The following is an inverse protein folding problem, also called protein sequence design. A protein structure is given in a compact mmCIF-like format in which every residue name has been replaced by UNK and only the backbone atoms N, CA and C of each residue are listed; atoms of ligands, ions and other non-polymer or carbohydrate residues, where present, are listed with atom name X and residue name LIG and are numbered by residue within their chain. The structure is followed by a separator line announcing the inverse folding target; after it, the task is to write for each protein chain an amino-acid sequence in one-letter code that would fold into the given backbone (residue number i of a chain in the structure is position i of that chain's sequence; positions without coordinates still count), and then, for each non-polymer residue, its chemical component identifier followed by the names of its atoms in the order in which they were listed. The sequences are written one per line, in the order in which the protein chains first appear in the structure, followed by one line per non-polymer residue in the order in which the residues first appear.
data_IF_996786934736
#
_entry.id   IF_996786934736
#
_cell.length_a   1.000
_cell.length_b   1.000
_cell.length_c   1.000
_cell.angle_alpha   90.00
_cell.angle_beta   90.00
_cell.angle_gamma   90.00
#
_symmetry.space_group_name_H-M   'P 1'
#
loop_
_entity.id
_entity.type
_entity.pdbx_description
1 polymer ?
#
# COMPACT_ATOMS: atom_id res chain seq x y z
N UNK A 1 20.82 5.49 -3.20
CA UNK A 1 19.57 5.70 -2.34
C UNK A 1 18.59 5.48 -3.65
N UNK A 2 17.46 4.55 -3.35
CA UNK A 2 16.41 4.73 -4.36
C UNK A 2 15.87 6.16 -4.65
N UNK A 3 15.83 6.56 -5.89
CA UNK A 3 14.90 7.70 -6.40
C UNK A 3 13.97 7.58 -7.30
N UNK A 4 12.94 7.39 -7.05
CA UNK A 4 11.81 7.38 -8.67
C UNK A 4 12.47 8.06 -9.68
N UNK A 5 13.30 7.74 -10.77
CA UNK A 5 13.71 8.01 -11.72
C UNK A 5 12.91 9.39 -12.62
N UNK A 6 11.51 9.38 -12.75
CA UNK A 6 10.70 10.62 -13.00
C UNK A 6 9.26 10.34 -12.32
N UNK A 7 8.57 11.71 -11.93
CA UNK A 7 7.71 12.24 -12.44
C UNK A 7 7.14 11.36 -13.59
N UNK A 8 5.78 10.77 -13.32
CA UNK A 8 5.36 10.40 -14.88
C UNK A 8 4.83 11.70 -15.15
N UNK A 9 4.45 11.91 -16.83
CA UNK A 9 3.63 13.32 -17.92
C UNK A 9 2.85 12.52 -18.41
N UNK A 10 2.20 11.29 -17.40
CA UNK A 10 0.72 10.69 -18.05
C UNK A 10 -0.56 11.54 -17.37
N UNK A 11 -1.53 11.84 -18.45
CA UNK A 11 -2.42 12.34 -18.41
C UNK A 11 -3.64 11.92 -16.88
N UNK A 12 -3.39 11.13 -16.83
CA UNK A 12 -4.05 10.49 -15.31
C UNK A 12 -3.35 10.59 -14.14
N UNK A 13 -3.99 10.44 -12.86
CA UNK A 13 -3.45 10.64 -11.77
C UNK A 13 -3.62 9.37 -10.70
N UNK A 14 -2.17 9.12 -10.66
CA UNK A 14 -2.07 7.89 -9.26
C UNK A 14 -2.43 8.67 -8.22
N UNK A 15 -2.75 8.08 -7.15
CA UNK A 15 -3.19 8.11 -5.91
C UNK A 15 -2.70 6.90 -5.39
N UNK A 16 -1.87 6.47 -4.42
CA UNK A 16 -1.48 5.55 -3.57
C UNK A 16 -2.33 5.50 -2.18
N UNK A 17 -2.36 4.59 -1.35
CA UNK A 17 -2.93 4.30 -0.09
C UNK A 17 -1.80 3.48 0.79
N UNK A 18 -1.28 3.63 1.52
CA UNK A 18 -0.38 2.70 2.64
C UNK A 18 -0.53 3.04 3.51
N UNK A 19 -0.21 1.95 4.80
CA UNK A 19 -0.21 1.48 6.41
C UNK A 19 -0.58 0.03 6.41
N UNK A 20 -0.32 -0.49 7.78
CA UNK A 20 -0.12 -1.87 8.00
C UNK A 20 -2.16 -2.06 7.76
N UNK A 21 -2.12 -3.23 8.62
CA UNK A 21 -3.00 -4.41 8.10
C UNK A 21 -3.76 -3.48 8.95
N UNK A 22 -4.68 -3.21 9.49
CA UNK A 22 -6.09 -3.18 10.56
C UNK A 22 -6.28 -1.35 10.36
N UNK A 23 -5.08 -0.49 9.75
CA UNK A 23 -5.33 0.65 9.56
C UNK A 23 -6.81 1.76 9.41
N UNK A 24 -7.70 0.58 8.50
CA UNK A 24 -8.60 1.02 7.94
C UNK A 24 -8.86 1.53 6.32
N UNK A 25 -7.17 2.07 5.72
CA UNK A 25 -7.16 2.48 4.61
C UNK A 25 -8.08 1.63 2.91
N UNK A 26 -8.35 0.42 3.65
CA UNK A 26 -9.24 0.00 2.36
C UNK A 26 -10.79 0.55 2.00
N UNK A 27 -11.26 0.59 3.38
CA UNK A 27 -12.61 1.34 3.76
C UNK A 27 -12.44 2.47 3.64
N UNK A 28 -11.87 3.42 3.25
CA UNK A 28 -11.38 5.02 3.20
C UNK A 28 -11.16 5.02 1.27
N UNK A 29 -10.47 3.91 0.77
CA UNK A 29 -9.97 3.44 -0.03
C UNK A 29 -11.32 3.61 -0.96
N UNK A 30 -12.41 2.82 -0.51
CA UNK A 30 -13.49 2.46 -1.10
C UNK A 30 -14.80 3.53 -1.03
N UNK A 31 -14.60 4.46 0.26
CA UNK A 31 -15.48 5.57 0.00
C UNK A 31 -14.87 6.78 -0.39
N UNK A 32 -13.26 6.84 -1.22
CA UNK A 32 -13.03 7.61 -1.79
C UNK A 32 -13.17 7.54 -2.88
N UNK A 33 -13.24 6.03 -3.77
CA UNK A 33 -13.50 5.42 -4.79
C UNK A 33 -14.77 5.81 -5.40
N UNK A 34 -16.11 5.71 -4.40
CA UNK A 34 -17.25 5.86 -4.36
C UNK A 34 -17.46 7.36 -4.86
N UNK A 35 -17.24 8.57 -4.04
CA UNK A 35 -17.03 9.85 -3.90
C UNK A 35 -16.89 10.16 -4.99
N UNK A 36 -15.49 10.05 -6.18
CA UNK A 36 -14.76 10.34 -7.22
C UNK A 36 -15.75 9.72 -8.40
N UNK A 37 -16.27 8.55 -8.25
CA UNK A 37 -17.58 8.36 -9.26
C UNK A 37 -18.79 9.09 -9.30
N UNK A 38 -18.88 9.58 -7.91
CA UNK A 38 -20.78 10.41 -8.12
C UNK A 38 -20.27 11.50 -8.32
N UNK A 39 -19.08 12.33 -8.46
CA UNK A 39 -19.01 13.70 -8.78
C UNK A 39 -18.51 13.37 -10.76
N UNK A 40 -18.33 12.66 -11.15
CA UNK A 40 -18.31 12.31 -12.55
C UNK A 40 -16.79 11.72 -12.76
N UNK A 41 -15.96 11.29 -12.04
CA UNK A 41 -14.64 11.13 -12.24
C UNK A 41 -14.43 10.08 -12.68
N UNK A 42 -13.65 9.47 -13.67
CA UNK A 42 -13.18 7.66 -14.57
C UNK A 42 -12.21 7.69 -13.46
N UNK A 43 -12.60 6.53 -12.51
CA UNK A 43 -11.96 6.07 -11.71
C UNK A 43 -11.36 4.21 -11.03
N UNK A 44 -10.16 3.83 -11.96
CA UNK A 44 -9.97 2.44 -11.58
C UNK A 44 -9.43 1.86 -10.16
N UNK A 45 -9.63 0.95 -9.74
CA UNK A 45 -8.79 0.48 -8.17
C UNK A 45 -8.27 -0.46 -8.54
N UNK A 46 -7.20 -0.51 -8.11
CA UNK A 46 -6.00 -1.74 -8.15
C UNK A 46 -5.78 -1.93 -6.64
N UNK A 47 -5.20 -3.21 -6.54
CA UNK A 47 -4.68 -3.58 -4.60
C UNK A 47 -3.55 -4.26 -5.02
N UNK A 48 -2.61 -4.63 -3.71
CA UNK A 48 -1.68 -5.52 -3.69
C UNK A 48 -2.14 -7.46 -3.91
N UNK A 49 -1.15 -8.47 -4.62
CA UNK A 49 -1.94 -9.41 -5.14
C UNK A 49 -2.82 -9.28 -6.12
N UNK A 50 -3.59 -8.77 -6.57
CA UNK A 50 -3.82 -8.59 -7.58
C UNK A 50 -3.99 -8.97 -8.92
N UNK A 51 -2.52 -9.47 -9.38
CA UNK A 51 -2.16 -9.71 -10.96
C UNK A 51 -2.58 -11.41 -10.91
N UNK A 52 -3.36 -10.76 -12.55
CA UNK A 52 -4.01 -12.58 -12.74
C UNK A 52 -2.59 -13.37 -13.27
N UNK A 53 -1.70 -13.21 -13.06
CA UNK A 53 -0.54 -13.94 -13.42
C UNK A 53 -0.16 -14.68 -12.41
N UNK A 54 0.15 -14.05 -11.35
CA UNK A 54 0.91 -14.51 -9.94
C UNK A 54 -0.24 -14.93 -9.00
N UNK A 55 -1.51 -14.02 -8.49
CA UNK A 55 -2.05 -14.18 -7.55
C UNK A 55 -2.27 -15.48 -6.83
N UNK A 56 -2.86 -16.41 -8.06
CA UNK A 56 -3.09 -17.70 -7.48
C UNK A 56 -1.73 -18.49 -6.99
N UNK A 57 -0.52 -18.45 -7.54
CA UNK A 57 0.46 -19.30 -7.08
C UNK A 57 0.63 -18.15 -5.66
N UNK A 58 1.21 -17.16 -5.53
CA UNK A 58 1.33 -16.48 -4.45
C UNK A 58 0.11 -16.83 -3.27
N UNK A 59 -0.94 -16.95 -3.32
CA UNK A 59 -2.30 -17.80 -2.72
C UNK A 59 -1.63 -19.09 -1.79
N UNK A 60 -1.21 -19.72 -2.96
CA UNK A 60 -0.95 -21.21 -2.64
C UNK A 60 0.29 -21.37 -1.82
N UNK A 61 1.15 -20.62 -2.56
CA UNK A 61 2.80 -20.81 -1.63
C UNK A 61 2.39 -20.12 0.21
N UNK A 62 1.47 -19.01 -0.17
CA UNK A 62 1.20 -18.44 1.60
C UNK A 62 0.85 -19.59 2.38
N UNK A 63 -0.19 -19.90 1.26
CA UNK A 63 -1.27 -21.02 2.31
C UNK A 63 -0.37 -22.32 2.76
N UNK A 64 0.81 -22.28 2.57
CA UNK A 64 1.46 -23.79 2.76
C UNK A 64 2.54 -23.12 3.59
N UNK A 65 2.73 -21.92 3.98
CA UNK A 65 4.25 -20.91 4.66
C UNK A 65 5.32 -21.75 3.81
N UNK A 66 5.31 -21.70 2.77
CA UNK A 66 6.91 -22.39 1.87
C UNK A 66 7.25 -21.31 1.56
N UNK A 67 7.01 -19.37 2.08
CA UNK A 67 8.04 -18.39 1.33
C UNK A 67 8.91 -17.94 2.38
N UNK A 68 10.25 -18.10 1.77
CA UNK A 68 11.86 -17.57 2.40
C UNK A 68 11.07 -15.53 2.19
N UNK A 69 11.56 -14.98 3.44
CA UNK A 69 11.87 -13.64 2.73
C UNK A 69 11.97 -13.09 1.74
N UNK A 70 12.82 -13.22 0.81
CA UNK A 70 13.19 -13.36 -0.28
C UNK A 70 12.71 -13.53 -1.42
N UNK A 71 12.07 -14.48 -1.10
CA UNK A 71 11.00 -14.91 -2.48
C UNK A 71 10.14 -14.72 -2.46
N UNK A 72 9.32 -13.82 -1.33
CA UNK A 72 8.15 -13.28 -1.14
C UNK A 72 8.31 -11.88 -1.53
N UNK A 73 9.71 -11.24 -1.84
CA UNK A 73 10.04 -10.03 -2.36
C UNK A 73 9.61 -10.36 -3.72
N UNK A 74 10.07 -11.21 -4.19
CA UNK A 74 10.21 -11.60 -5.82
C UNK A 74 9.12 -11.81 -6.47
N UNK A 75 8.01 -12.62 -5.74
CA UNK A 75 6.69 -12.79 -5.84
C UNK A 75 6.11 -10.96 -6.24
N UNK A 76 5.98 -10.87 -5.27
CA UNK A 76 5.86 -9.28 -4.80
C UNK A 76 6.00 -8.77 -5.81
N UNK A 77 7.55 -8.57 -6.31
CA UNK A 77 7.69 -7.76 -7.10
C UNK A 77 6.92 -8.03 -8.97
N UNK A 78 7.04 -9.45 -8.79
CA UNK A 78 6.20 -9.71 -10.20
C UNK A 78 4.75 -9.44 -10.21
N UNK A 79 4.42 -9.54 -9.12
CA UNK A 79 2.64 -8.62 -9.03
C UNK A 79 2.54 -7.42 -9.42
N UNK A 80 3.60 -6.71 -8.82
CA UNK A 80 3.49 -5.29 -9.20
C UNK A 80 4.02 -4.86 -10.46
N UNK A 81 4.97 -5.96 -10.58
CA UNK A 81 5.00 -4.85 -12.58
C UNK A 81 3.61 -5.34 -13.46
N UNK A 82 3.76 -6.69 -13.43
CA UNK A 82 2.03 -7.19 -14.39
C UNK A 82 0.87 -5.82 -13.91
N UNK A 83 1.36 -5.63 -12.81
CA UNK A 83 0.04 -4.61 -12.20
C UNK A 83 0.49 -3.09 -13.21
N UNK A 84 1.71 -3.01 -13.35
CA UNK A 84 1.79 -1.56 -13.06
C UNK A 84 1.65 -1.87 -15.09
N UNK A 85 1.90 -2.48 -15.60
CA UNK A 85 2.28 -2.60 -16.81
C UNK A 85 0.47 -2.96 -17.73
N UNK A 86 -0.05 -3.30 -17.28
CA UNK A 86 -1.23 -3.95 -17.68
C UNK A 86 -2.58 -3.60 -17.25
N UNK A 87 -2.25 -2.49 -16.07
CA UNK A 87 -3.71 -1.82 -15.37
C UNK A 87 -3.34 -0.35 -15.24
N UNK A 88 -2.14 -0.22 -14.12
CA UNK A 88 -1.89 1.39 -13.82
C UNK A 88 -1.39 1.89 -15.03
N UNK A 89 -0.46 1.73 -15.86
CA UNK A 89 0.18 2.82 -16.86
C UNK A 89 -1.12 2.68 -18.27
N UNK A 90 -1.83 1.72 -18.64
CA UNK A 90 -2.67 2.27 -19.24
C UNK A 90 -4.01 3.06 -18.89
N UNK A 91 -4.55 2.77 -17.46
CA UNK A 91 -5.58 3.74 -17.07
C UNK A 91 -4.99 4.96 -17.32
N UNK A 92 -3.71 5.30 -16.66
CA UNK A 92 -3.21 6.74 -16.59
C UNK A 92 -2.93 7.22 -17.75
N UNK A 93 -2.54 6.73 -19.05
CA UNK A 93 -2.56 6.89 -19.97
C UNK A 93 -4.01 7.37 -20.45
N UNK A 94 -5.15 6.51 -20.71
CA UNK A 94 -5.99 6.96 -20.67
C UNK A 94 -6.97 8.07 -19.69
N UNK A 95 -6.32 8.83 -18.81
CA UNK A 95 -6.97 9.74 -18.26
C UNK A 95 -7.56 9.63 -16.86
N UNK A 96 -7.41 8.34 -16.23
CA UNK A 96 -7.93 7.98 -15.41
C UNK A 96 -7.39 8.15 -14.09
N UNK A 97 -7.93 8.37 -12.72
CA UNK A 97 -7.78 8.51 -11.65
C UNK A 97 -7.42 7.31 -11.18
N UNK A 98 -6.00 6.35 -11.14
CA UNK A 98 -5.88 5.04 -10.38
C UNK A 98 -5.57 5.32 -8.98
N UNK A 99 -6.77 4.46 -8.24
CA UNK A 99 -6.46 4.40 -6.57
C UNK A 99 -5.67 3.32 -6.34
N UNK A 100 -4.87 2.78 -5.83
CA UNK A 100 -3.93 1.89 -5.61
C UNK A 100 -4.22 1.47 -3.76
N UNK A 101 -4.44 0.54 -3.26
CA UNK A 101 -4.77 -0.54 -1.83
C UNK A 101 -2.93 -0.70 -2.53
N UNK A 102 -2.02 0.35 -1.62
CA UNK A 102 -0.86 -0.23 -1.55
C UNK A 102 0.10 -0.27 -2.83
N UNK A 103 1.16 0.33 -2.72
CA UNK A 103 2.34 0.64 -3.77
C UNK A 103 3.76 0.03 -3.58
N UNK A 104 5.08 -0.04 -4.42
CA UNK A 104 5.99 -0.25 -3.75
C UNK A 104 6.40 0.14 -2.41
N UNK A 105 6.09 0.98 -1.74
CA UNK A 105 6.27 1.28 -0.35
C UNK A 105 5.62 -0.07 0.75
N UNK A 106 5.33 -0.48 0.36
CA UNK A 106 5.02 -1.96 1.08
C UNK A 106 5.71 -2.31 1.21
N UNK A 107 6.05 -2.53 0.01
CA UNK A 107 7.56 -3.84 0.08
C UNK A 107 8.95 -3.08 0.63
N UNK A 108 9.08 -1.71 0.50
CA UNK A 108 10.25 -0.99 1.47
C UNK A 108 10.08 -0.94 2.71
N UNK A 109 8.35 -1.32 2.70
CA UNK A 109 8.19 -1.32 5.04
C UNK A 109 7.95 -3.11 5.28
N UNK A 110 7.56 -3.79 4.47
CA UNK A 110 7.30 -5.31 4.91
C UNK A 110 8.49 -6.10 4.70
N UNK A 111 9.01 -5.75 3.59
CA UNK A 111 10.00 -6.90 3.51
C UNK A 111 11.44 -6.69 3.81
N UNK A 112 11.84 -4.97 4.26
CA UNK A 112 12.70 -4.59 5.28
C UNK A 112 12.53 -5.63 6.32
N UNK A 113 11.62 -5.03 7.08
CA UNK A 113 10.72 -5.89 8.35
C UNK A 113 10.87 -7.17 8.26
N UNK A 114 11.28 -7.83 7.44
CA UNK A 114 11.56 -9.70 7.29
C UNK A 114 13.01 -9.56 7.36
N UNK A 115 14.37 -8.48 7.02
CA UNK A 115 15.00 -8.64 7.06
C UNK A 115 15.62 -8.85 5.77
N UNK A 116 15.65 -8.29 5.00
CA UNK A 116 16.10 -8.44 3.42
C UNK A 116 16.43 -6.91 3.54
N UNK A 117 17.47 -6.95 2.67
CA UNK A 117 18.27 -5.77 2.33
C UNK A 117 17.53 -4.26 1.55
N UNK A 118 17.67 -3.26 2.35
CA UNK A 118 16.47 -2.15 2.08
C UNK A 118 16.69 -1.53 0.43
N UNK A 119 18.54 -1.69 -0.18
CA UNK A 119 18.62 -1.12 -1.38
C UNK A 119 18.50 -2.43 -2.41
N UNK A 120 18.86 -4.01 -1.89
CA UNK A 120 17.90 -4.61 -2.75
C UNK A 120 16.66 -4.89 -3.22
N UNK A 121 15.49 -4.16 -1.83
CA UNK A 121 14.01 -4.34 -2.15
C UNK A 121 13.94 -3.01 -2.96
N UNK A 122 14.45 -2.09 -2.82
CA UNK A 122 14.32 -0.68 -3.77
C UNK A 122 14.47 -0.74 -4.94
N UNK A 123 15.91 -1.74 -5.43
CA UNK A 123 16.30 -2.19 -6.35
C UNK A 123 15.62 -2.70 -7.50
N UNK A 124 14.59 -3.30 -7.02
CA UNK A 124 13.74 -4.44 -8.02
C UNK A 124 12.72 -4.38 -7.89
N UNK A 125 12.26 -2.69 -7.89
CA UNK A 125 10.94 -1.56 -8.17
C UNK A 125 11.45 -0.63 -8.73
N UNK A 126 12.85 -0.35 -9.12
CA UNK A 126 13.36 0.66 -9.74
C UNK A 126 12.66 1.42 -10.93
N UNK A 127 11.70 0.52 -11.79
CA UNK A 127 11.09 0.07 -13.15
C UNK A 127 9.59 1.22 -12.36
N UNK A 128 9.39 1.15 -10.76
CA UNK A 128 8.12 2.02 -10.76
C UNK A 128 8.03 3.46 -10.82
N UNK A 129 7.31 3.85 -11.45
CA UNK A 129 6.48 5.34 -11.49
C UNK A 129 6.66 6.16 -10.18
N UNK A 130 6.65 7.27 -10.23
CA UNK A 130 6.37 8.16 -8.67
C UNK A 130 4.79 8.51 -8.84
N UNK A 131 4.55 8.25 -7.60
CA UNK A 131 2.81 8.78 -7.64
C UNK A 131 2.61 9.93 -7.51
N UNK A 132 1.70 10.31 -7.88
CA UNK A 132 1.19 11.95 -7.88
C UNK A 132 0.63 11.99 -6.57
N UNK A 133 0.36 11.39 -5.49
CA UNK A 133 -0.06 11.47 -4.18
C UNK A 133 0.13 10.00 -3.66
N UNK A 134 0.61 9.95 -2.45
CA UNK A 134 1.12 8.44 -1.53
C UNK A 134 -0.22 9.14 -0.14
N UNK A 135 -0.68 8.09 0.54
CA UNK A 135 -1.50 8.69 1.70
C UNK A 135 -1.01 7.68 2.59
N UNK A 136 -0.50 7.85 3.51
CA UNK A 136 0.11 6.89 4.84
C UNK A 136 -1.02 7.11 6.12
N UNK A 137 -2.05 5.81 5.93
CA UNK A 137 -3.12 5.90 7.36
C UNK A 137 -2.05 5.54 8.61
N UNK A 138 -1.77 6.15 9.68
CA UNK A 138 -1.16 5.89 10.78
C UNK A 138 -1.83 5.14 11.42
N UNK A 139 -1.39 4.07 12.12
CA UNK A 139 -1.80 3.92 13.60
C UNK A 139 -0.71 2.85 13.98
N UNK A 140 -1.06 2.84 15.46
CA UNK A 140 -0.58 1.55 16.46
C UNK A 140 -0.47 0.02 16.18
N UNK A 141 0.70 -0.20 16.57
CA UNK A 141 0.06 -1.57 16.13
C UNK A 141 -0.44 -2.60 17.06
N UNK A 142 -1.00 -1.77 17.97
CA UNK A 142 -1.33 -2.43 19.11
C UNK A 142 -3.41 -2.05 18.90
N UNK A 143 -3.60 -0.65 18.50
CA UNK A 143 -4.62 -0.41 17.89
C UNK A 143 -5.32 -1.36 16.40
N UNK A 144 -4.67 -1.33 15.76
CA UNK A 144 -4.41 -2.02 14.24
C UNK A 144 -4.95 -3.65 14.76
N UNK A 145 -4.13 -4.17 15.67
CA UNK A 145 -4.75 -5.55 16.58
C UNK A 145 -5.89 -5.73 17.11
N UNK A 146 -6.36 -4.93 17.90
CA UNK A 146 -7.53 -4.41 18.69
C UNK A 146 -8.80 -4.60 17.22
N UNK A 147 -8.62 -3.83 16.36
CA UNK A 147 -9.29 -3.81 15.14
C UNK A 147 -9.21 -5.08 14.12
N UNK A 148 -8.42 -5.59 14.27
CA UNK A 148 -8.55 -7.19 13.43
C UNK A 148 -9.22 -8.27 13.80
N UNK A 149 -8.75 -8.01 15.56
CA UNK A 149 -9.83 -9.02 16.08
C UNK A 149 -10.87 -8.96 16.92
N UNK A 150 -11.15 -7.56 16.38
CA UNK A 150 -13.09 -7.70 16.30
C UNK A 150 -13.95 -8.09 15.20
N UNK A 151 -13.19 -8.53 14.39
CA UNK A 151 -13.72 -9.48 13.06
C UNK A 151 -12.97 -10.97 13.15
N UNK A 152 -11.48 -10.98 13.39
CA UNK A 152 -10.61 -12.16 12.78
C UNK A 152 -9.47 -12.80 13.67
N UNK A 153 -8.92 -13.54 13.43
CA UNK A 153 -7.32 -13.41 14.15
C UNK A 153 -6.84 -12.86 13.18
N UNK A 154 -5.18 -12.44 13.63
CA UNK A 154 -4.32 -12.21 12.11
C UNK A 154 -3.65 -13.25 11.56
N UNK A 155 -3.53 -13.38 10.37
CA UNK A 155 -3.48 -14.01 9.40
C UNK A 155 -1.65 -13.99 9.34
N UNK A 156 -1.24 -15.49 9.36
CA UNK A 156 0.23 -15.82 9.31
C UNK A 156 1.72 -14.90 9.10
N UNK A 157 1.24 -14.37 7.96
CA UNK A 157 2.15 -13.33 7.22
C UNK A 157 2.20 -11.94 7.97
N UNK A 158 0.71 -11.48 8.45
CA UNK A 158 0.85 -10.19 8.90
C UNK A 158 0.79 -10.36 10.12
N UNK A 159 1.06 -10.96 10.98
CA UNK A 159 1.65 -11.41 12.10
C UNK A 159 3.23 -11.95 12.36
N UNK A 160 3.51 -11.79 10.97
CA UNK A 160 5.16 -12.25 11.40
C UNK A 160 5.40 -13.23 12.06
N UNK A 161 4.61 -14.68 11.66
CA UNK A 161 4.99 -15.83 12.28
C UNK A 161 6.01 -16.59 11.60
N UNK A 162 6.08 -16.19 9.91
CA UNK A 162 7.53 -16.75 9.17
C UNK A 162 8.82 -16.02 10.03
N UNK A 163 9.07 -14.96 10.49
CA UNK A 163 10.35 -14.55 11.32
C UNK A 163 10.01 -15.31 12.62
N UNK A 164 9.28 -16.12 13.23
CA UNK A 164 9.79 -16.81 14.57
C UNK A 164 10.24 -15.53 15.82
N UNK A 165 8.85 -14.74 15.51
CA UNK A 165 9.39 -13.67 16.66
C UNK A 165 8.64 -13.38 17.97
N UNK A 166 7.26 -14.79 18.17
CA UNK A 166 6.87 -15.01 19.33
C UNK A 166 6.24 -16.33 18.67
N UNK A 167 5.58 -17.57 19.54
CA UNK A 167 5.26 -18.59 19.41
C UNK A 167 3.28 -17.91 19.77
N UNK A 168 3.46 -16.89 20.00
CA UNK A 168 1.86 -16.04 19.93
C UNK A 168 1.91 -14.81 18.76
N UNK A 169 0.89 -15.48 18.02
CA UNK A 169 0.89 -14.43 17.03
C UNK A 169 -0.11 -13.02 17.22
N UNK A 170 -0.78 -12.92 18.14
CA UNK A 170 -0.71 -11.68 18.77
C UNK A 170 -0.04 -10.30 19.53
N UNK A 171 1.26 -11.10 20.18
CA UNK A 171 2.85 -11.01 19.94
C UNK A 171 3.44 -10.96 19.13
N UNK A 172 3.70 -11.47 18.14
CA UNK A 172 4.32 -11.52 17.09
C UNK A 172 3.96 -10.79 15.97
N UNK A 173 2.65 -10.18 15.84
CA UNK A 173 1.72 -9.44 15.01
C UNK A 173 2.62 -8.06 15.51
N UNK A 174 2.06 -7.64 17.30
CA UNK A 174 2.78 -6.27 17.54
C UNK A 174 4.17 -6.16 17.07
N UNK A 175 4.82 -6.97 17.40
CA UNK A 175 6.26 -6.65 17.03
C UNK A 175 6.65 -6.56 15.88
N UNK A 176 6.12 -7.63 14.95
CA UNK A 176 6.58 -7.56 13.07
C UNK A 176 5.76 -6.09 12.45
N UNK A 177 4.48 -5.67 13.20
CA UNK A 177 3.90 -4.29 12.84
C UNK A 177 4.46 -3.17 13.41
N UNK A 178 5.17 -2.99 14.28
CA UNK A 178 5.75 -2.02 14.91
C UNK A 178 6.97 -1.81 14.22
N UNK A 179 8.01 -2.94 13.62
CA UNK A 179 8.80 -2.92 12.47
C UNK A 179 8.15 -2.48 11.29
N UNK A 180 7.33 -2.78 10.90
CA UNK A 180 7.10 -2.24 9.52
C UNK A 180 6.60 -0.39 9.55
N UNK A 181 5.88 -0.11 10.61
CA UNK A 181 5.56 0.82 10.87
C UNK A 181 6.81 1.77 10.91
N UNK A 182 7.88 1.55 11.61
CA UNK A 182 9.28 2.08 11.62
C UNK A 182 9.71 2.23 10.52
N UNK A 183 9.41 1.54 9.58
CA UNK A 183 10.14 1.65 7.96
C UNK A 183 9.34 2.94 7.35
N UNK A 184 8.01 2.69 7.43
CA UNK A 184 6.96 3.66 7.20
C UNK A 184 7.75 5.40 7.55
N UNK A 185 7.92 5.16 9.36
CA UNK A 185 8.43 6.96 9.03
C UNK A 185 9.46 7.28 8.99
N UNK A 186 10.22 6.15 9.02
CA UNK A 186 11.79 6.48 7.57
C UNK A 186 11.60 7.25 6.21
N UNK A 187 10.10 6.77 5.62
CA UNK A 187 9.81 6.82 4.32
C UNK A 187 9.03 8.11 4.41
N UNK A 188 8.05 8.89 5.32
CA UNK A 188 8.01 10.07 5.46
C UNK A 188 9.11 11.05 4.84
N UNK A 189 9.95 10.98 5.78
CA UNK A 189 11.36 11.44 5.04
C UNK A 189 11.84 11.42 4.24
N UNK A 190 11.71 10.02 3.43
CA UNK A 190 12.78 10.19 2.45
C UNK A 190 11.65 10.61 0.83
N UNK A 191 9.98 10.65 1.00
CA UNK A 191 9.26 10.62 0.03
C UNK A 191 8.53 11.68 0.58
N UNK A 192 7.36 12.28 -0.73
CA UNK A 192 6.53 13.02 -0.22
C UNK A 192 5.29 12.54 -0.13
N UNK A 193 5.58 11.70 0.96
CA UNK A 193 3.80 11.14 1.62
C UNK A 193 3.17 11.78 2.12
N UNK A 194 2.20 12.25 2.51
CA UNK A 194 1.21 12.57 3.79
C UNK A 194 0.49 11.49 4.47
N UNK A 195 0.84 11.92 5.64
CA UNK A 195 0.08 11.10 6.90
C UNK A 195 -0.99 11.32 7.10
N UNK A 196 -2.13 10.30 7.48
CA UNK A 196 -3.19 10.51 7.88
C UNK A 196 -3.24 9.72 9.19
N UNK A 197 -3.95 10.55 10.62
CA UNK A 197 -4.04 10.01 11.32
C UNK A 197 -5.48 8.90 11.63
N UNK A 198 -5.56 7.97 11.34
CA UNK A 198 -6.13 6.45 11.25
C UNK A 198 -6.14 6.48 12.65
N UNK A 199 -6.49 7.13 13.35
CA UNK A 199 -7.19 7.14 14.70
C UNK A 199 -8.70 7.69 15.13
N UNK A 200 -8.83 8.79 14.37
CA UNK A 200 -10.02 9.58 13.85
C UNK A 200 -10.80 8.88 13.45
N UNK A 201 -12.18 9.39 13.23
CA UNK A 201 -13.27 8.47 12.66
C UNK A 201 -13.58 8.49 11.41
N UNK A 202 -14.05 7.89 10.72
CA UNK A 202 -14.05 7.41 9.51
C UNK A 202 -14.61 8.93 8.69
N UNK A 203 -15.99 9.50 9.42
CA UNK A 203 -15.49 10.70 8.46
C UNK A 203 -14.85 11.65 8.20
N UNK A 204 -14.10 11.87 9.38
CA UNK A 204 -13.10 12.96 9.80
C UNK A 204 -11.50 12.45 8.64
N UNK A 205 -11.60 11.06 8.76
CA UNK A 205 -10.52 10.67 7.57
C UNK A 205 -10.49 10.92 6.59
N UNK A 206 -12.00 10.60 5.78
CA UNK A 206 -12.83 11.02 5.02
C UNK A 206 -12.40 12.39 4.23
N UNK A 207 -13.02 13.32 5.10
CA UNK A 207 -12.83 14.98 5.13
C UNK A 207 -11.37 15.24 4.69
N UNK A 208 -10.52 14.47 5.94
CA UNK A 208 -8.83 15.04 5.33
C UNK A 208 -8.35 14.36 3.96
N UNK A 209 -8.60 13.09 3.89
CA UNK A 209 -8.45 12.57 2.44
C UNK A 209 -8.60 13.05 1.17
N UNK A 210 -10.29 13.63 1.09
CA UNK A 210 -10.54 14.88 0.25
C UNK A 210 -9.91 15.67 0.20
N UNK A 211 -9.99 16.41 1.11
CA UNK A 211 -9.11 17.64 0.81
C UNK A 211 -7.97 17.90 0.40
N UNK A 212 -6.97 16.95 0.50
CA UNK A 212 -5.78 16.34 -0.04
C UNK A 212 -5.54 16.59 -1.66
N UNK A 213 -7.25 15.07 -1.39
CA UNK A 213 -6.97 14.60 -3.09
C UNK A 213 -7.80 15.59 -4.49
N UNK A 214 -8.41 16.51 -3.54
CA UNK A 214 -9.23 17.76 -4.31
C UNK A 214 -7.75 19.15 -4.49
N UNK A 215 -6.79 18.94 -3.81
CA UNK A 215 -5.78 19.85 -4.22
C UNK A 215 -4.77 19.19 -5.19
N UNK A 216 -4.79 18.14 -5.34
CA UNK A 216 -3.42 17.16 -5.93
C UNK A 216 -4.75 17.30 -7.68
N UNK A 217 -5.88 16.87 -7.84
CA UNK A 217 -6.66 16.91 -9.00
C UNK A 217 -6.47 17.96 -9.76
N UNK A 218 -7.08 19.34 -8.92
CA UNK A 218 -6.61 20.46 -9.40
C UNK A 218 -5.41 21.18 -9.79
N UNK A 219 -4.39 21.01 -9.16
CA UNK A 219 -2.89 21.19 -9.48
C UNK A 219 -2.60 20.39 -10.76
N UNK A 220 -3.24 19.76 -11.32
CA UNK A 220 -3.64 18.69 -12.52
C UNK A 220 -4.93 19.05 -13.55
N UNK A 221 -5.47 19.97 -12.96
CA UNK A 221 -6.42 20.32 -14.56
C UNK A 221 -7.80 19.64 -14.04
N UNK A 222 -7.87 18.84 -13.11
CA UNK A 222 -9.00 17.84 -12.87
C UNK A 222 -10.28 18.81 -12.25
N UNK A 223 -11.18 19.19 -13.14
CA UNK A 223 -12.44 19.91 -12.48
C UNK A 223 -13.27 19.13 -11.65
N UNK A 224 -13.38 19.54 -10.38
CA UNK A 224 -14.85 18.69 -9.37
C UNK A 224 -15.63 19.19 -8.98
#
# INVERSE_FOLDING_TARGET
MFRFEKKHDLKGTLICVEGIDGSGKSTQLKILHDWLKSIGQDVIFTEWNSSQLISKTTKVAKKKNLLSPRTFSLLHAVDFADRLEQVIIPALKAGFIVLADRYVYTAFARDVARGVDANWVRGLYGFAIQPDLTLYYSVSAEESLKRICANREPKFYEAGMDLKLSNNPYKSYVIFQNRVNAEYQKMLSEYNIVEIDATKSIHAKQADTRAIVKKVLAGKGVQL
#
